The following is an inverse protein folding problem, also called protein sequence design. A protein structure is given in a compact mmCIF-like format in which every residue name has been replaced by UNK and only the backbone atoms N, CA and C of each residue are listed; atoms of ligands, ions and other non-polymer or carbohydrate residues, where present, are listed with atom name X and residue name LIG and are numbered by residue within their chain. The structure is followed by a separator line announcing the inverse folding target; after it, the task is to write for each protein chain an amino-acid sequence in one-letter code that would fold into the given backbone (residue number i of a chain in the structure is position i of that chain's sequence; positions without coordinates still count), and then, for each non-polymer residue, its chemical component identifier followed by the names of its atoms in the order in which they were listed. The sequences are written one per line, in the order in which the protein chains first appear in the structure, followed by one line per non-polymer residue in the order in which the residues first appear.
data_IF_089016287783
#
_entry.id   IF_089016287783
#
_cell.length_a   1.000
_cell.length_b   1.000
_cell.length_c   1.000
_cell.angle_alpha   90.00
_cell.angle_beta   90.00
_cell.angle_gamma   90.00
#
_symmetry.space_group_name_H-M   'P 1'
#
loop_
_entity.id
_entity.type
_entity.pdbx_description
1 polymer ?
#
# COMPACT_ATOMS: atom_id res chain seq x y z
N UNK A 1 -1.82 -46.72 -28.17
CA UNK A 1 -1.03 -46.25 -26.64
C UNK A 1 -0.86 -45.09 -26.84
N UNK A 2 -1.80 -44.09 -26.22
CA UNK A 2 -1.58 -42.64 -25.83
C UNK A 2 -2.10 -42.51 -24.66
N UNK A 3 -1.19 -42.54 -23.39
CA UNK A 3 -1.42 -42.31 -22.25
C UNK A 3 -1.86 -41.18 -21.55
N UNK A 4 -3.19 -41.13 -21.40
CA UNK A 4 -4.25 -39.77 -20.36
C UNK A 4 -3.13 -39.71 -19.05
N UNK A 5 -3.10 -38.93 -18.49
CA UNK A 5 -2.30 -38.27 -17.09
C UNK A 5 -3.51 -38.31 -16.13
N UNK A 6 -3.71 -39.05 -14.87
CA UNK A 6 -4.36 -39.05 -13.92
C UNK A 6 -4.76 -37.81 -12.77
N UNK A 7 -4.66 -36.66 -13.46
CA UNK A 7 -4.45 -35.32 -12.58
C UNK A 7 -5.69 -34.44 -12.93
N UNK A 8 -6.71 -34.93 -13.63
CA UNK A 8 -8.23 -34.32 -14.03
C UNK A 8 -9.16 -35.01 -12.89
N UNK A 9 -8.72 -35.31 -11.87
CA UNK A 9 -10.02 -35.34 -10.72
C UNK A 9 -9.74 -35.18 -9.19
N UNK A 10 -9.76 -33.31 -9.09
CA UNK A 10 -9.60 -32.59 -7.88
C UNK A 10 -10.18 -31.54 -7.69
N UNK A 11 -11.56 -30.86 -8.82
CA UNK A 11 -12.25 -30.12 -8.91
C UNK A 11 -13.43 -30.18 -8.43
N UNK A 12 -13.41 -30.98 -7.53
CA UNK A 12 -14.90 -31.45 -7.23
C UNK A 12 -14.99 -31.44 -5.38
N UNK A 13 -14.18 -30.57 -4.37
CA UNK A 13 -14.47 -30.26 -3.61
C UNK A 13 -15.58 -28.62 -2.74
N UNK A 14 -15.61 -28.04 -3.62
CA UNK A 14 -16.25 -26.40 -3.64
C UNK A 14 -17.19 -26.48 -4.06
N UNK A 15 -18.56 -26.83 -4.06
CA UNK A 15 -19.69 -26.84 -3.99
C UNK A 15 -20.64 -26.23 -3.26
N UNK A 16 -20.64 -24.96 -3.20
CA UNK A 16 -20.86 -23.87 -2.13
C UNK A 16 -22.39 -23.39 -2.74
N UNK A 17 -23.58 -23.74 -2.32
CA UNK A 17 -24.68 -23.56 -3.07
C UNK A 17 -25.31 -22.44 -3.41
N UNK A 18 -24.95 -21.78 -4.73
CA UNK A 18 -25.92 -20.34 -5.13
C UNK A 18 -27.36 -20.64 -5.61
N UNK A 19 -27.83 -20.61 -3.77
CA UNK A 19 -29.36 -20.60 -4.46
C UNK A 19 -29.53 -19.36 -3.66
N UNK A 20 -29.77 -18.08 -4.07
CA UNK A 20 -30.62 -17.29 -3.88
C UNK A 20 -30.47 -16.60 -5.11
N UNK A 21 -31.23 -16.42 -5.76
CA UNK A 21 -31.56 -15.22 -7.12
C UNK A 21 -32.17 -14.32 -7.16
N UNK A 22 -31.54 -13.07 -7.12
CA UNK A 22 -31.50 -11.79 -6.53
C UNK A 22 -33.38 -11.74 -7.99
N UNK A 23 -34.07 -11.59 -7.57
CA UNK A 23 -35.49 -10.84 -7.74
C UNK A 23 -35.18 -9.53 -9.06
N UNK A 24 -35.77 -10.15 -10.44
CA UNK A 24 -35.78 -9.51 -11.82
C UNK A 24 -35.69 -7.88 -11.62
N UNK A 25 -35.57 -6.94 -11.35
CA UNK A 25 -35.85 -5.71 -11.40
C UNK A 25 -36.63 -5.85 -12.76
N UNK A 26 -38.00 -5.39 -12.86
CA UNK A 26 -38.64 -4.86 -14.07
C UNK A 26 -37.50 -3.86 -14.82
N UNK A 27 -37.62 -3.60 -16.47
CA UNK A 27 -36.78 -2.80 -17.40
C UNK A 27 -37.90 -1.70 -17.44
N UNK A 28 -38.16 -1.44 -16.52
CA UNK A 28 -39.17 0.32 -16.44
C UNK A 28 -38.80 0.94 -15.81
N UNK A 29 -38.00 2.61 -16.35
CA UNK A 29 -37.41 3.14 -15.40
C UNK A 29 -36.02 3.29 -14.72
N UNK A 30 -34.92 2.59 -15.54
CA UNK A 30 -33.95 3.05 -15.18
C UNK A 30 -32.77 3.40 -16.59
N UNK A 31 -33.39 4.49 -17.04
CA UNK A 31 -32.38 5.02 -18.43
C UNK A 31 -31.97 6.45 -18.07
N UNK A 32 -30.91 6.60 -17.11
CA UNK A 32 -29.80 7.55 -17.31
C UNK A 32 -28.34 7.88 -16.88
N UNK A 33 -28.17 6.90 -15.46
CA UNK A 33 -27.22 7.22 -15.28
C UNK A 33 -26.10 6.60 -15.88
N UNK A 34 -25.78 5.77 -16.76
CA UNK A 34 -24.67 5.41 -17.51
C UNK A 34 -24.77 5.95 -18.56
N UNK A 35 -25.01 7.17 -19.15
CA UNK A 35 -24.05 7.96 -19.78
C UNK A 35 -23.60 9.49 -19.44
N UNK A 36 -23.21 9.51 -18.56
CA UNK A 36 -22.16 10.34 -18.21
C UNK A 36 -21.23 10.57 -18.59
N UNK A 37 -20.33 9.93 -19.62
CA UNK A 37 -18.88 9.98 -20.12
C UNK A 37 -19.54 11.77 -21.12
N UNK A 38 -18.44 12.30 -20.99
CA UNK A 38 -18.81 13.44 -21.98
C UNK A 38 -18.52 13.01 -23.16
N UNK A 39 -19.49 12.83 -24.18
CA UNK A 39 -19.14 12.08 -25.60
C UNK A 39 -18.30 12.34 -26.51
N UNK A 40 -17.56 13.54 -26.23
CA UNK A 40 -16.67 14.41 -27.26
C UNK A 40 -15.65 14.66 -26.45
N UNK A 41 -14.39 14.31 -27.25
CA UNK A 41 -12.59 14.16 -26.83
C UNK A 41 -12.75 15.86 -26.14
N UNK A 42 -12.17 16.81 -25.58
CA UNK A 42 -11.99 17.81 -25.16
C UNK A 42 -10.34 18.31 -26.35
N UNK A 43 -11.60 19.46 -26.96
CA UNK A 43 -10.82 19.99 -27.86
C UNK A 43 -9.94 21.17 -27.20
N UNK A 44 -8.90 21.20 -27.37
CA UNK A 44 -7.54 22.39 -26.86
C UNK A 44 -7.21 23.18 -27.85
N UNK A 45 -6.80 24.43 -27.34
CA UNK A 45 -6.46 25.65 -28.47
C UNK A 45 -5.10 25.15 -28.15
N UNK A 46 -4.21 25.88 -29.27
CA UNK A 46 -2.67 25.51 -29.18
C UNK A 46 -1.94 25.76 -27.80
N UNK A 47 -2.37 27.40 -27.26
CA UNK A 47 -1.54 27.46 -26.33
C UNK A 47 -2.46 27.04 -24.87
N UNK A 48 -3.22 26.34 -24.99
CA UNK A 48 -4.17 25.69 -23.87
C UNK A 48 -3.64 24.35 -24.00
N UNK A 49 -3.21 23.62 -24.99
CA UNK A 49 -2.42 21.84 -25.18
C UNK A 49 -1.34 22.57 -25.21
N UNK A 50 -0.07 23.42 -25.49
CA UNK A 50 1.11 23.45 -24.76
C UNK A 50 1.56 23.67 -23.11
N UNK A 51 0.30 24.36 -22.73
CA UNK A 51 0.17 24.38 -21.18
C UNK A 51 -0.02 22.72 -20.59
N UNK A 52 -0.53 22.28 -20.90
CA UNK A 52 -1.47 21.19 -20.88
C UNK A 52 -0.15 19.91 -21.12
N UNK A 53 0.57 20.20 -22.00
CA UNK A 53 1.61 19.26 -22.41
C UNK A 53 2.36 19.35 -21.07
N UNK A 54 2.95 20.34 -21.13
CA UNK A 54 4.07 21.00 -20.28
C UNK A 54 4.01 20.21 -18.78
N UNK A 55 2.58 20.80 -18.07
CA UNK A 55 1.92 20.04 -17.62
C UNK A 55 2.27 18.81 -16.78
N UNK A 56 2.00 17.97 -17.82
CA UNK A 56 1.94 16.45 -18.26
C UNK A 56 3.21 16.00 -18.20
N UNK A 57 4.01 16.98 -18.70
CA UNK A 57 5.23 15.97 -19.05
C UNK A 57 6.42 16.61 -17.29
N UNK A 58 5.85 17.92 -16.71
CA UNK A 58 7.02 17.98 -15.74
C UNK A 58 5.92 16.48 -14.42
N UNK A 59 4.89 16.21 -14.50
CA UNK A 59 4.36 15.59 -13.71
C UNK A 59 5.18 14.14 -14.21
N UNK A 60 4.99 13.53 -14.83
CA UNK A 60 5.70 12.37 -15.55
C UNK A 60 7.38 12.45 -15.31
N UNK A 61 8.04 13.33 -15.31
CA UNK A 61 9.41 13.83 -14.64
C UNK A 61 9.75 13.74 -13.43
N UNK A 62 8.62 14.10 -12.40
CA UNK A 62 8.42 14.35 -11.09
C UNK A 62 7.94 12.54 -10.35
N UNK A 63 7.02 12.02 -11.28
CA UNK A 63 6.77 10.21 -10.54
C UNK A 63 8.35 9.76 -10.69
N UNK A 64 9.25 10.20 -12.11
CA UNK A 64 10.19 9.56 -12.23
C UNK A 64 11.92 9.58 -11.61
N UNK A 65 11.19 10.71 -10.86
CA UNK A 65 12.28 10.93 -10.39
C UNK A 65 11.58 10.47 -8.66
N UNK A 66 10.44 10.56 -8.52
CA UNK A 66 10.13 10.29 -6.93
C UNK A 66 10.11 8.24 -7.19
N UNK A 67 10.15 7.47 -7.92
CA UNK A 67 10.20 6.19 -8.76
C UNK A 67 12.02 5.60 -8.25
N UNK A 68 12.68 6.38 -9.01
CA UNK A 68 14.45 6.56 -8.81
C UNK A 68 14.80 6.66 -7.25
N UNK A 69 13.87 7.67 -6.71
CA UNK A 69 14.53 7.48 -5.05
C UNK A 69 14.22 6.51 -4.78
N UNK A 70 13.00 5.58 -4.61
CA UNK A 70 12.87 4.54 -3.73
C UNK A 70 13.39 3.84 -3.93
N UNK A 71 14.19 3.44 -5.41
CA UNK A 71 14.68 2.19 -5.86
C UNK A 71 16.15 2.28 -5.43
N UNK A 72 16.59 3.70 -5.16
CA UNK A 72 18.16 3.87 -4.51
C UNK A 72 17.66 3.51 -3.31
N UNK A 73 16.93 4.35 -2.28
CA UNK A 73 16.80 3.77 -1.04
C UNK A 73 16.76 2.26 -0.32
N UNK A 74 15.96 1.67 -1.38
CA UNK A 74 15.62 0.34 -1.32
C UNK A 74 16.84 -0.60 -1.44
N UNK A 75 17.76 -0.02 -2.20
CA UNK A 75 19.25 -0.07 -3.10
C UNK A 75 20.23 -0.01 -1.48
N UNK A 76 19.92 0.98 -1.07
CA UNK A 76 20.99 1.18 0.41
C UNK A 76 20.27 0.89 1.40
N UNK A 77 18.91 0.55 1.69
CA UNK A 77 18.69 -0.89 2.76
C UNK A 77 18.80 -2.19 2.34
N UNK A 78 18.94 -2.42 1.40
CA UNK A 78 19.59 -4.05 0.64
C UNK A 78 21.00 -3.93 1.18
N UNK A 79 22.04 -2.91 0.86
CA UNK A 79 23.38 -2.46 1.16
C UNK A 79 23.54 -3.04 2.58
N UNK A 80 22.85 -2.26 2.99
CA UNK A 80 22.93 -1.81 4.47
C UNK A 80 22.82 -3.32 5.45
N UNK A 81 21.56 -3.76 5.28
CA UNK A 81 21.40 -5.09 5.74
C UNK A 81 22.38 -6.12 5.21
N UNK A 82 22.48 -6.24 3.85
CA UNK A 82 23.98 -7.32 3.58
C UNK A 82 25.08 -7.27 4.26
N UNK A 83 25.59 -5.86 4.31
CA UNK A 83 26.89 -5.52 4.84
C UNK A 83 26.81 -6.09 6.50
N UNK A 84 25.74 -5.89 7.23
CA UNK A 84 25.48 -6.06 8.62
C UNK A 84 25.59 -7.70 8.67
N UNK A 85 24.91 -8.69 8.01
CA UNK A 85 24.47 -10.31 7.45
C UNK A 85 26.63 -10.81 8.00
N UNK A 86 27.37 -9.87 6.19
CA UNK A 86 28.64 -10.40 6.14
C UNK A 86 29.47 -10.46 7.72
N UNK A 87 29.39 -9.26 8.24
CA UNK A 87 29.70 -8.93 9.76
C UNK A 87 29.24 -9.99 10.57
N UNK A 88 28.02 -10.56 10.81
CA UNK A 88 27.41 -11.43 11.30
C UNK A 88 27.99 -12.88 11.33
N UNK A 89 28.49 -12.78 9.77
CA UNK A 89 29.34 -14.38 9.11
C UNK A 89 30.57 -14.34 9.51
N UNK A 90 31.04 -13.60 9.58
CA UNK A 90 32.56 -13.74 9.50
C UNK A 90 33.34 -12.89 10.89
N UNK A 91 32.85 -11.58 11.36
CA UNK A 91 33.02 -10.87 11.95
C UNK A 91 33.02 -11.10 13.90
N UNK A 92 31.80 -11.78 13.85
CA UNK A 92 31.74 -11.91 15.43
C UNK A 92 32.05 -13.05 16.26
N UNK A 93 32.80 -13.59 15.72
CA UNK A 93 33.83 -14.67 15.98
C UNK A 93 33.23 -16.35 16.76
N UNK A 94 31.92 -16.29 16.31
CA UNK A 94 30.88 -17.25 16.72
C UNK A 94 30.73 -18.62 15.56
N UNK A 95 31.70 -18.56 14.61
CA UNK A 95 32.22 -19.51 13.59
C UNK A 95 30.53 -19.41 12.50
N UNK A 96 30.05 -17.86 11.93
CA UNK A 96 28.23 -18.04 11.62
C UNK A 96 27.41 -17.98 12.35
N UNK A 97 27.39 -18.99 13.48
CA UNK A 97 26.18 -19.51 14.27
C UNK A 97 25.07 -18.48 14.04
N UNK A 98 25.11 -17.41 14.63
CA UNK A 98 24.32 -16.00 14.55
C UNK A 98 23.34 -15.84 12.92
N UNK A 99 24.50 -15.96 12.29
CA UNK A 99 23.99 -16.00 10.55
C UNK A 99 23.20 -16.48 10.08
N UNK A 100 23.24 -17.95 10.77
CA UNK A 100 22.18 -19.24 10.51
C UNK A 100 21.29 -19.00 11.28
N UNK A 101 21.05 -18.83 12.19
CA UNK A 101 19.85 -18.43 13.35
C UNK A 101 19.07 -17.11 12.04
N UNK A 102 19.77 -15.99 12.20
CA UNK A 102 19.14 -15.36 11.35
C UNK A 102 18.55 -15.05 10.36
N UNK A 103 19.34 -15.89 9.32
CA UNK A 103 18.68 -16.79 8.31
C UNK A 103 17.80 -17.47 8.19
N UNK A 104 17.06 -18.18 9.22
CA UNK A 104 15.74 -18.90 9.37
C UNK A 104 14.66 -18.65 9.17
N UNK A 105 13.95 -19.03 8.02
CA UNK A 105 12.63 -18.08 7.38
C UNK A 105 11.51 -18.85 8.31
N UNK A 106 11.27 -19.80 9.61
CA UNK A 106 10.26 -19.90 10.29
C UNK A 106 9.41 -18.46 10.67
N UNK A 107 7.91 -19.20 10.31
CA UNK A 107 7.01 -18.51 10.51
C UNK A 107 6.51 -16.93 9.18
N UNK A 108 7.81 -16.56 8.77
CA UNK A 108 7.51 -15.85 7.58
C UNK A 108 6.52 -15.76 6.37
N UNK A 109 5.95 -17.49 6.05
CA UNK A 109 4.96 -17.47 4.58
C UNK A 109 3.72 -18.16 5.41
N UNK A 110 3.73 -18.18 6.46
CA UNK A 110 2.50 -18.43 7.71
C UNK A 110 1.82 -17.54 8.08
N UNK A 111 2.83 -16.84 9.47
CA UNK A 111 2.28 -15.96 10.13
C UNK A 111 2.28 -14.36 9.20
N UNK A 112 1.52 -14.14 8.43
CA UNK A 112 1.42 -13.28 7.63
C UNK A 112 1.95 -11.51 8.75
N UNK A 113 2.00 -10.62 8.07
CA UNK A 113 2.06 -9.41 8.76
C UNK A 113 0.57 -8.80 9.51
N UNK A 114 1.14 -8.74 11.07
CA UNK A 114 0.34 -8.81 11.70
C UNK A 114 -1.08 -7.42 11.27
N UNK A 115 -2.35 -7.56 11.29
CA UNK A 115 -3.29 -6.59 10.99
C UNK A 115 -3.09 -5.80 11.31
N UNK A 116 -3.04 -5.28 12.96
CA UNK A 116 -2.76 -3.63 13.46
C UNK A 116 -2.03 -2.85 11.91
N UNK A 117 -0.42 -3.24 11.69
CA UNK A 117 0.22 -2.30 10.78
C UNK A 117 -0.31 -2.48 9.69
N UNK A 118 -0.66 -3.41 9.01
CA UNK A 118 -1.56 -3.31 7.42
C UNK A 118 -2.64 -2.24 7.12
N UNK A 119 -2.79 -1.47 8.01
CA UNK A 119 -3.97 -0.02 8.10
C UNK A 119 -3.27 1.08 6.78
N UNK A 120 -3.93 1.07 5.91
CA UNK A 120 -3.53 2.18 5.08
C UNK A 120 -3.52 3.69 5.60
N UNK A 121 -2.63 4.45 5.59
CA UNK A 121 -2.90 5.87 5.43
C UNK A 121 -3.65 6.25 5.44
N UNK A 122 -4.24 7.49 6.32
CA UNK A 122 -5.32 8.56 6.15
C UNK A 122 -5.36 9.83 5.65
N UNK A 123 -6.21 10.31 5.14
CA UNK A 123 -5.53 11.92 5.51
C UNK A 123 -5.67 12.73 6.52
N UNK A 124 -6.29 12.28 7.84
CA UNK A 124 -6.44 12.57 8.88
C UNK A 124 -6.18 11.59 9.74
N UNK A 125 -4.96 11.78 11.22
CA UNK A 125 -5.62 11.03 12.38
C UNK A 125 -6.62 10.90 12.50
N UNK A 126 -6.61 9.41 13.39
CA UNK A 126 -7.84 9.20 14.41
C UNK A 126 -8.16 10.01 15.35
N UNK A 127 -9.55 10.31 15.99
CA UNK A 127 -9.74 11.04 17.30
C UNK A 127 -9.38 10.23 18.33
N UNK A 128 -8.29 9.40 18.36
CA UNK A 128 -7.41 8.88 19.51
C UNK A 128 -6.26 8.28 18.63
N UNK A 129 -5.59 9.03 18.96
CA UNK A 129 -4.21 8.88 17.89
C UNK A 129 -3.08 8.12 19.31
N UNK A 130 -2.86 6.54 19.13
CA UNK A 130 -2.34 5.91 20.32
C UNK A 130 -3.40 5.31 20.92
N UNK A 131 -2.91 4.24 21.84
CA UNK A 131 -3.95 3.69 23.09
C UNK A 131 -3.44 4.64 24.15
N UNK A 132 -3.43 5.81 24.02
CA UNK A 132 -2.94 6.53 25.21
C UNK A 132 -4.05 6.61 26.63
N UNK A 133 -3.58 5.69 27.64
CA UNK A 133 -4.96 5.56 28.53
C UNK A 133 -5.51 7.28 28.65
N UNK A 134 -6.85 7.05 29.10
CA UNK A 134 -7.75 8.39 29.10
C UNK A 134 -7.85 9.53 30.27
N UNK A 135 -6.06 9.52 30.93
CA UNK A 135 -5.98 10.83 31.64
C UNK A 135 -5.27 11.58 31.02
N UNK A 136 -4.35 11.61 29.87
CA UNK A 136 -3.26 12.54 29.31
C UNK A 136 -3.80 13.68 28.46
N UNK A 137 -4.83 13.91 27.38
CA UNK A 137 -5.41 14.69 26.64
C UNK A 137 -6.00 15.41 27.07
N UNK A 138 -6.64 16.03 28.27
CA UNK A 138 -7.79 16.64 29.10
C UNK A 138 -6.28 17.68 29.39
N UNK A 139 -5.28 17.79 29.39
CA UNK A 139 -3.74 18.95 29.72
C UNK A 139 -3.05 19.45 28.49
N UNK A 140 -3.23 18.74 27.02
CA UNK A 140 -2.11 19.36 26.36
C UNK A 140 -3.06 20.04 24.80
N UNK A 141 -4.30 20.88 25.56
CA UNK A 141 -4.56 21.54 24.38
C UNK A 141 -4.93 23.06 25.10
N UNK A 142 -4.12 22.97 26.29
CA UNK A 142 -4.63 24.47 26.96
C UNK A 142 -3.42 25.21 26.66
N UNK A 143 -1.86 24.22 26.38
CA UNK A 143 -0.69 24.87 26.67
C UNK A 143 -0.08 24.92 25.42
N UNK A 144 -0.81 25.20 24.12
CA UNK A 144 -0.06 25.23 22.46
C UNK A 144 -0.61 26.45 22.25
N UNK A 145 -1.76 27.27 22.84
CA UNK A 145 -1.97 28.61 22.46
C UNK A 145 -1.73 29.56 23.34
N UNK A 146 -1.14 29.94 24.00
CA UNK A 146 -0.46 31.24 24.89
C UNK A 146 0.90 31.71 25.03
N UNK A 147 1.74 30.71 24.43
CA UNK A 147 3.24 31.07 24.39
C UNK A 147 3.48 32.24 22.68
N UNK A 148 2.65 32.54 22.18
CA UNK A 148 2.53 33.02 21.37
C UNK A 148 2.43 34.76 21.28
N UNK A 149 2.24 35.44 22.29
CA UNK A 149 1.86 36.79 22.50
C UNK A 149 2.71 37.23 23.66
N UNK A 150 3.70 37.27 23.49
CA UNK A 150 4.83 37.86 24.60
C UNK A 150 6.48 37.99 24.29
N UNK A 151 6.05 38.75 23.16
CA UNK A 151 7.51 39.44 23.01
C UNK A 151 7.20 40.70 22.45
N UNK A 152 7.47 41.49 23.82
CA UNK A 152 7.70 43.22 23.67
C UNK A 152 8.25 43.07 24.62
#
# INVERSE_FOLDING_TARGET
MRSLSPLASLANVFRIPMSMAPARPSPSSATSFTTLSPLAPLRFSRNRYLRHWTIHRAWQLLQAKQRRNQELELQRQYQSMHAACEELRTGAGDGGKLFRVAMNKKGVFSEMFPIEYGRMQTDYPPPRVGTMSGNALRRSTRCLFEDRYTMR
#
